data_IF_799085199497
#
_entry.id   IF_799085199497
#
_cell.length_a   1.000
_cell.length_b   1.000
_cell.length_c   1.000
_cell.angle_alpha   90.00
_cell.angle_beta   90.00
_cell.angle_gamma   90.00
#
_symmetry.space_group_name_H-M   'P 1'
#
loop_
_entity.id
_entity.type
_entity.pdbx_description
1 polymer ?
#
# COMPACT_ATOMS: atom_id res chain seq x y z
N UNK A 1 15.18 -45.68 -19.15
CA UNK A 1 14.19 -45.03 -18.32
C UNK A 1 14.21 -45.29 -16.94
N UNK A 2 13.71 -44.07 -16.38
CA UNK A 2 13.87 -44.13 -15.00
C UNK A 2 14.41 -42.58 -14.29
N UNK A 3 13.92 -41.56 -14.17
CA UNK A 3 14.27 -40.34 -13.49
C UNK A 3 14.64 -40.43 -12.10
N UNK A 4 14.84 -40.03 -11.36
CA UNK A 4 15.06 -39.85 -10.07
C UNK A 4 14.01 -38.29 -9.47
N UNK A 5 13.02 -38.73 -9.39
CA UNK A 5 12.13 -37.37 -8.45
C UNK A 5 12.65 -36.33 -7.39
N UNK A 6 13.51 -35.41 -7.45
CA UNK A 6 13.54 -34.28 -6.89
C UNK A 6 11.92 -33.94 -6.09
N UNK A 7 11.57 -33.83 -4.94
CA UNK A 7 12.33 -32.50 -4.17
C UNK A 7 10.97 -31.93 -3.80
N UNK A 8 10.85 -31.34 -2.62
CA UNK A 8 9.79 -30.31 -2.58
C UNK A 8 8.63 -30.19 -2.77
N UNK A 9 7.77 -30.79 -0.93
CA UNK A 9 6.78 -30.72 -0.76
C UNK A 9 6.31 -30.98 0.97
N UNK A 10 6.89 -30.38 1.66
CA UNK A 10 7.07 -30.43 3.29
C UNK A 10 6.91 -29.17 3.57
N UNK A 11 6.95 -28.14 3.39
CA UNK A 11 7.25 -26.74 4.06
C UNK A 11 6.40 -25.75 3.97
N UNK A 12 4.77 -26.19 3.98
CA UNK A 12 3.50 -24.92 3.80
C UNK A 12 1.98 -25.25 4.61
N UNK A 13 2.65 -26.32 5.45
CA UNK A 13 1.57 -26.74 6.46
C UNK A 13 1.98 -26.31 7.97
N UNK A 14 3.42 -25.35 8.20
CA UNK A 14 3.15 -24.90 9.22
C UNK A 14 3.61 -23.56 9.56
N UNK A 15 2.89 -22.23 8.92
CA UNK A 15 2.23 -21.07 9.29
C UNK A 15 1.06 -21.01 9.67
N UNK A 16 0.86 -21.51 10.74
CA UNK A 16 0.02 -20.84 12.25
C UNK A 16 0.15 -21.23 13.47
N UNK A 17 1.82 -20.41 13.42
CA UNK A 17 2.63 -20.12 15.09
C UNK A 17 3.02 -18.48 15.24
N UNK A 18 2.53 -17.99 16.06
CA UNK A 18 2.47 -16.74 16.17
C UNK A 18 3.74 -16.60 17.22
N UNK A 19 4.72 -17.34 16.90
CA UNK A 19 6.11 -16.83 17.81
C UNK A 19 7.61 -17.93 16.70
N UNK A 20 7.67 -16.95 15.91
CA UNK A 20 8.98 -16.68 15.60
C UNK A 20 9.64 -15.52 15.96
N UNK A 21 10.55 -15.38 16.64
CA UNK A 21 11.94 -14.62 17.01
C UNK A 21 11.36 -13.76 16.15
N UNK A 22 11.60 -12.28 15.92
CA UNK A 22 11.41 -11.64 14.27
C UNK A 22 12.80 -11.48 13.95
N UNK A 23 13.41 -12.11 12.60
CA UNK A 23 14.25 -11.55 12.06
C UNK A 23 14.10 -10.24 11.94
N UNK A 24 15.72 -9.37 12.31
CA UNK A 24 15.42 -8.06 11.90
C UNK A 24 14.75 -7.61 10.66
N UNK A 25 14.08 -6.47 10.42
CA UNK A 25 13.62 -6.37 9.70
C UNK A 25 14.41 -5.82 8.74
N UNK A 26 14.16 -5.99 7.39
CA UNK A 26 15.67 -5.55 6.57
C UNK A 26 15.63 -3.93 6.75
N UNK A 27 14.08 -2.99 6.65
CA UNK A 27 14.06 -2.01 6.53
C UNK A 27 13.00 -1.68 7.20
N UNK A 28 12.62 -0.62 8.47
CA UNK A 28 11.16 -0.28 8.67
C UNK A 28 11.34 1.29 8.40
N UNK A 29 9.81 2.06 7.56
CA UNK A 29 9.64 3.21 7.39
C UNK A 29 8.45 3.10 7.71
N UNK A 30 7.98 4.80 8.03
CA UNK A 30 6.77 5.66 9.37
C UNK A 30 5.92 6.01 7.85
N UNK A 31 5.15 6.11 8.12
CA UNK A 31 3.99 7.22 7.03
C UNK A 31 4.62 8.73 6.82
N UNK A 32 4.72 8.81 6.28
CA UNK A 32 5.47 10.46 5.60
C UNK A 32 4.30 11.61 6.52
N UNK A 33 3.18 11.33 6.69
CA UNK A 33 2.74 12.48 8.03
C UNK A 33 2.51 11.65 9.62
N UNK A 34 3.14 12.26 10.10
CA UNK A 34 3.17 11.71 11.40
C UNK A 34 1.77 12.53 12.28
N UNK A 35 1.44 13.47 11.79
CA UNK A 35 0.37 14.12 12.59
C UNK A 35 -1.02 13.75 12.02
N UNK A 36 -2.06 13.12 13.00
CA UNK A 36 -3.45 13.11 12.49
C UNK A 36 -4.47 13.84 13.25
N UNK A 37 -4.69 14.89 12.14
CA UNK A 37 -5.74 16.58 12.32
C UNK A 37 -7.21 15.95 13.02
N UNK A 38 -7.26 14.88 12.38
CA UNK A 38 -8.42 14.34 13.09
C UNK A 38 -8.59 13.85 14.10
N UNK A 39 -8.05 13.05 15.16
CA UNK A 39 -7.75 12.42 16.09
C UNK A 39 -7.49 13.93 16.99
N UNK A 40 -6.42 15.17 16.59
CA UNK A 40 -6.48 16.54 17.44
C UNK A 40 -7.89 16.73 17.24
N UNK A 41 -8.49 17.35 16.57
CA UNK A 41 -9.91 17.81 16.70
C UNK A 41 -10.84 17.30 17.23
N UNK A 42 -10.59 15.67 17.12
CA UNK A 42 -11.36 14.95 17.99
C UNK A 42 -11.07 14.95 19.43
N UNK A 43 -10.26 15.53 19.66
CA UNK A 43 -9.80 15.67 21.31
C UNK A 43 -9.95 16.76 21.29
N UNK A 44 -10.12 17.72 20.61
CA UNK A 44 -10.90 19.09 21.25
C UNK A 44 -12.17 19.16 21.61
N UNK A 45 -13.13 18.29 20.22
CA UNK A 45 -13.98 18.14 20.75
C UNK A 45 -14.67 17.07 21.86
N UNK A 46 -13.98 16.63 22.33
CA UNK A 46 -14.01 15.61 23.59
C UNK A 46 -13.97 16.34 24.36
N UNK A 47 -13.19 17.14 24.79
CA UNK A 47 -12.74 17.85 25.82
C UNK A 47 -14.09 18.98 26.08
N UNK A 48 -13.94 19.56 24.92
CA UNK A 48 -15.47 20.52 25.06
C UNK A 48 -16.93 20.02 25.58
N UNK A 49 -16.61 18.56 24.66
CA UNK A 49 -17.85 17.89 24.63
C UNK A 49 -18.13 17.64 26.88
N UNK A 50 -16.72 17.32 27.35
CA UNK A 50 -16.56 17.16 28.87
C UNK A 50 -16.93 18.38 29.26
N UNK A 51 -16.22 19.40 29.13
CA UNK A 51 -16.58 20.93 29.55
C UNK A 51 -18.13 21.24 29.72
N UNK A 52 -18.82 21.00 28.90
CA UNK A 52 -19.91 21.65 28.53
C UNK A 52 -21.71 20.28 29.35
N UNK A 53 -21.02 18.97 30.06
CA UNK A 53 -21.33 18.50 30.26
C UNK A 53 -22.52 17.65 29.10
N UNK A 54 -21.65 17.73 27.68
CA UNK A 54 -22.71 17.21 26.84
C UNK A 54 -22.29 16.01 26.08
N UNK A 55 -22.79 14.94 26.36
CA UNK A 55 -22.64 13.66 26.06
C UNK A 55 -22.66 12.96 24.66
N UNK A 56 -23.30 13.87 23.94
CA UNK A 56 -23.54 13.83 22.47
C UNK A 56 -21.62 13.94 22.14
N UNK A 57 -21.52 15.44 22.25
CA UNK A 57 -20.24 15.62 21.53
C UNK A 57 -19.03 15.09 22.39
N UNK A 58 -19.51 14.50 23.67
CA UNK A 58 -18.01 13.81 24.12
C UNK A 58 -18.24 11.96 23.20
N UNK A 59 -19.40 11.46 23.23
CA UNK A 59 -18.57 10.35 22.59
C UNK A 59 -19.11 10.54 21.06
N UNK A 60 -19.19 11.53 20.28
CA UNK A 60 -18.93 12.00 19.01
C UNK A 60 -17.32 11.98 18.74
N UNK A 61 -16.94 12.95 19.98
CA UNK A 61 -15.20 12.67 19.89
C UNK A 61 -14.71 11.85 20.09
N UNK A 62 -15.03 10.91 21.24
CA UNK A 62 -14.11 9.92 21.54
C UNK A 62 -14.64 8.80 20.27
N UNK A 63 -15.59 8.67 19.91
CA UNK A 63 -15.96 7.77 18.67
C UNK A 63 -15.41 8.12 17.46
N UNK A 64 -14.90 9.33 17.21
CA UNK A 64 -13.91 9.52 15.81
C UNK A 64 -12.71 9.43 16.23
N UNK A 65 -12.41 9.71 17.44
CA UNK A 65 -10.34 9.58 17.75
C UNK A 65 -10.31 7.89 17.62
N UNK A 66 -11.45 7.47 18.32
CA UNK A 66 -11.05 5.69 18.22
C UNK A 66 -11.07 5.32 16.43
N UNK A 67 -12.04 5.46 16.14
CA UNK A 67 -11.98 5.03 14.79
C UNK A 67 -10.96 6.14 13.79
N UNK A 68 -10.60 6.78 13.79
CA UNK A 68 -9.58 7.61 13.32
C UNK A 68 -7.84 6.56 13.76
N UNK A 69 -7.89 6.49 14.80
CA UNK A 69 -6.58 5.61 15.78
C UNK A 69 -6.20 4.04 15.08
N UNK A 70 -7.91 3.59 14.78
CA UNK A 70 -7.94 2.12 14.10
C UNK A 70 -7.82 2.05 12.56
N UNK A 71 -8.07 3.41 11.90
CA UNK A 71 -7.88 2.86 10.46
C UNK A 71 -6.67 3.68 9.50
N UNK A 72 -5.68 4.39 10.55
CA UNK A 72 -4.61 4.92 9.95
C UNK A 72 -3.41 3.92 10.13
N UNK A 73 -2.53 3.95 8.86
CA UNK A 73 -1.24 2.71 8.94
C UNK A 73 -0.26 3.49 9.87
N UNK A 74 0.50 2.93 10.51
CA UNK A 74 1.48 3.36 11.27
C UNK A 74 3.03 2.58 11.18
N UNK A 75 3.35 1.60 10.41
CA UNK A 75 4.23 1.21 10.19
C UNK A 75 4.67 0.50 8.64
N UNK A 76 5.77 0.18 8.17
CA UNK A 76 5.77 -0.59 6.94
C UNK A 76 7.31 -1.30 6.93
N UNK A 77 7.09 -2.23 7.21
CA UNK A 77 7.67 -3.28 7.53
C UNK A 77 8.72 -4.34 6.51
N UNK A 78 9.73 -3.74 5.79
CA UNK A 78 10.47 -5.22 4.88
C UNK A 78 11.13 -6.06 4.78
N UNK A 79 10.72 -7.44 5.26
CA UNK A 79 11.43 -8.87 5.71
C UNK A 79 11.96 -9.20 4.08
N UNK A 80 13.09 -10.22 4.60
CA UNK A 80 13.35 -10.81 3.09
C UNK A 80 12.25 -11.63 2.35
N UNK A 81 11.41 -12.34 2.83
CA UNK A 81 10.17 -13.12 2.09
C UNK A 81 8.78 -12.22 1.97
N UNK A 82 8.80 -11.31 2.68
CA UNK A 82 7.36 -10.43 2.85
C UNK A 82 7.61 -8.95 3.10
N UNK A 83 6.47 -8.32 2.74
CA UNK A 83 5.85 -6.93 3.07
C UNK A 83 4.91 -7.00 4.12
N UNK A 84 5.17 -6.44 5.18
CA UNK A 84 4.09 -6.13 6.25
C UNK A 84 3.70 -5.16 6.53
N UNK A 85 2.65 -4.76 6.83
CA UNK A 85 1.91 -3.19 7.03
C UNK A 85 1.41 -3.44 8.24
N UNK A 86 1.63 -2.20 9.21
CA UNK A 86 1.07 -2.32 10.64
C UNK A 86 0.16 -1.18 10.27
N UNK A 87 -1.03 -1.30 10.09
CA UNK A 87 -1.81 -0.11 10.50
C UNK A 87 -2.24 -0.24 12.02
N UNK A 88 -2.43 -1.17 13.10
CA UNK A 88 -2.72 -1.01 14.26
C UNK A 88 -2.83 -2.15 15.19
N UNK A 89 -2.40 -2.03 16.37
CA UNK A 89 -3.09 -3.51 17.00
C UNK A 89 -4.55 -3.30 17.05
N UNK A 90 -5.12 -4.56 16.62
CA UNK A 90 -4.42 -5.93 16.40
C UNK A 90 -4.25 -5.92 14.94
N UNK A 91 -4.75 -5.04 13.74
CA UNK A 91 -4.53 -4.90 12.18
C UNK A 91 -3.59 -4.82 11.71
N UNK A 92 -2.35 -6.31 11.78
CA UNK A 92 -1.81 -6.39 10.84
C UNK A 92 -1.80 -7.08 9.38
N UNK A 93 -1.24 -6.28 8.52
CA UNK A 93 -1.21 -7.42 7.30
C UNK A 93 -0.19 -7.59 6.27
N UNK A 94 0.33 -8.86 6.48
CA UNK A 94 1.52 -9.38 5.64
C UNK A 94 1.33 -9.78 4.24
N UNK A 95 2.09 -9.56 3.39
CA UNK A 95 2.29 -9.48 2.03
C UNK A 95 3.21 -10.60 1.29
N UNK A 96 3.16 -11.28 1.13
CA UNK A 96 4.05 -12.50 0.55
C UNK A 96 4.38 -12.05 -0.99
N UNK A 97 6.19 -11.98 -0.94
CA UNK A 97 6.78 -11.53 -2.34
C UNK A 97 5.73 -12.38 -3.19
N UNK A 98 5.94 -13.34 -3.33
CA UNK A 98 4.76 -14.47 -4.03
C UNK A 98 3.75 -13.68 -5.16
N UNK A 99 3.50 -12.94 -4.06
CA UNK A 99 1.64 -12.33 -5.08
C UNK A 99 2.01 -11.03 -5.27
N UNK A 100 3.76 -9.89 -5.25
CA UNK A 100 3.69 -9.28 -5.65
C UNK A 100 4.24 -9.01 -6.98
N UNK A 101 3.46 -8.78 -8.10
CA UNK A 101 3.81 -8.17 -9.65
C UNK A 101 4.74 -7.29 -9.69
N UNK A 102 4.68 -6.14 -9.27
CA UNK A 102 4.97 -4.83 -10.03
C UNK A 102 5.23 -3.64 -8.39
N UNK A 103 5.87 -2.28 -8.80
CA UNK A 103 6.54 -1.78 -7.88
C UNK A 103 6.54 -0.45 -8.80
N UNK A 104 5.18 0.54 -9.02
CA UNK A 104 5.15 1.48 -9.41
C UNK A 104 5.80 3.18 -8.68
N UNK A 105 6.40 3.71 -8.68
CA UNK A 105 6.46 5.02 -7.90
C UNK A 105 5.53 5.87 -8.52
N UNK A 106 4.75 6.52 -8.39
CA UNK A 106 3.94 7.39 -8.34
C UNK A 106 4.02 8.79 -7.74
N UNK A 107 5.22 9.60 -8.22
CA UNK A 107 5.31 10.96 -7.92
C UNK A 107 4.13 11.52 -8.27
N UNK A 108 3.28 12.58 -7.36
CA UNK A 108 1.90 13.17 -7.10
C UNK A 108 2.20 14.70 -6.82
N UNK A 109 1.51 15.50 -7.26
CA UNK A 109 1.75 16.83 -6.60
C UNK A 109 1.84 17.18 -5.38
N UNK A 110 1.20 16.22 -4.49
CA UNK A 110 0.51 16.21 -2.80
C UNK A 110 1.84 14.90 -2.20
N UNK A 111 2.82 14.85 -3.13
CA UNK A 111 4.12 13.70 -2.78
C UNK A 111 4.06 12.70 -3.24
N UNK A 112 5.18 11.65 -2.93
CA UNK A 112 5.47 9.86 -4.05
C UNK A 112 5.11 9.04 -2.89
N UNK A 113 3.91 8.51 -3.71
CA UNK A 113 3.29 7.50 -3.47
C UNK A 113 3.66 5.84 -4.22
N UNK A 114 4.23 5.55 -3.41
CA UNK A 114 4.52 3.87 -3.99
C UNK A 114 3.00 2.94 -4.44
N UNK A 115 2.78 2.45 -5.60
CA UNK A 115 1.78 1.49 -5.53
C UNK A 115 2.20 0.25 -6.27
N UNK A 116 2.01 -0.79 -5.24
CA UNK A 116 2.21 -2.31 -5.42
C UNK A 116 1.05 -2.49 -6.13
N UNK A 117 1.26 -3.61 -7.27
CA UNK A 117 0.40 -4.11 -8.37
C UNK A 117 0.43 -5.52 -7.69
N UNK A 118 -0.68 -6.33 -7.10
CA UNK A 118 -0.24 -8.00 -6.92
C UNK A 118 -0.55 -8.60 -8.17
N UNK A 119 -0.10 -9.76 -8.44
CA UNK A 119 -0.54 -10.76 -9.36
C UNK A 119 -1.71 -10.98 -9.23
N UNK A 120 -2.64 -11.17 -8.57
CA UNK A 120 -4.51 -11.13 -8.42
C UNK A 120 -4.86 -9.96 -9.15
N UNK A 121 -3.92 -8.93 -9.72
CA UNK A 121 -4.55 -7.78 -10.49
C UNK A 121 -4.86 -6.64 -9.54
N UNK A 122 -5.07 -6.81 -7.61
CA UNK A 122 -5.39 -6.19 -7.23
C UNK A 122 -4.11 -5.40 -6.76
N UNK A 123 -4.24 -3.63 -6.54
CA UNK A 123 -3.26 -2.52 -6.59
C UNK A 123 -3.71 -2.06 -5.08
N UNK A 124 -2.31 -1.81 -4.60
CA UNK A 124 -2.11 -1.27 -2.78
C UNK A 124 -1.36 0.14 -2.99
N UNK A 125 -1.93 1.19 -2.49
CA UNK A 125 -1.24 2.42 -2.26
C UNK A 125 -0.81 2.29 -1.07
N UNK A 126 0.71 2.37 -0.86
CA UNK A 126 1.28 3.12 0.26
C UNK A 126 2.18 4.40 -0.01
N UNK A 127 1.97 5.00 1.54
CA UNK A 127 2.33 6.68 1.70
C UNK A 127 3.06 6.46 2.58
N UNK A 128 4.26 6.19 1.73
CA UNK A 128 5.73 5.89 2.88
C UNK A 128 6.53 7.69 2.80
N UNK A 129 7.51 7.77 3.91
CA UNK A 129 7.83 9.13 4.50
C UNK A 129 9.11 8.88 3.66
N UNK A 130 9.62 8.15 3.11
CA UNK A 130 10.95 8.01 2.08
C UNK A 130 10.33 7.07 1.09
N UNK A 131 9.34 7.32 0.22
CA UNK A 131 9.25 6.44 -1.22
C UNK A 131 10.26 5.94 -2.23
N UNK A 132 11.26 6.92 -2.05
CA UNK A 132 12.49 6.45 -2.73
C UNK A 132 13.44 5.38 -2.04
N UNK A 133 13.34 5.62 -1.04
CA UNK A 133 14.39 4.77 -0.07
C UNK A 133 13.39 3.30 0.41
N UNK A 134 12.56 3.45 0.09
CA UNK A 134 11.64 2.24 0.50
C UNK A 134 11.68 1.34 -0.75
N UNK A 135 11.47 1.97 -2.04
CA UNK A 135 11.43 1.61 -3.29
C UNK A 135 12.57 0.49 -3.18
N UNK A 136 14.24 1.39 -3.04
CA UNK A 136 15.04 0.87 -3.49
C UNK A 136 15.10 -0.53 -2.67
N UNK A 137 15.31 -0.03 -1.08
CA UNK A 137 15.25 -1.63 -0.52
C UNK A 137 14.15 -2.47 -0.83
N UNK A 138 12.61 -2.47 -0.98
CA UNK A 138 11.82 -3.39 -1.34
C UNK A 138 12.72 -4.03 -2.72
N UNK A 139 12.54 -3.12 -3.64
CA UNK A 139 12.94 -3.89 -5.16
C UNK A 139 14.37 -4.67 -4.49
N UNK A 140 15.59 -4.52 -3.72
CA UNK A 140 16.55 -5.16 -3.79
C UNK A 140 15.78 -6.62 -2.68
N UNK A 141 15.20 -6.43 -1.71
CA UNK A 141 14.58 -7.15 -1.48
C UNK A 141 13.82 -8.29 -2.28
N UNK A 142 13.07 -8.01 -3.35
CA UNK A 142 12.29 -8.91 -3.93
C UNK A 142 13.19 -9.44 -5.46
N UNK A 143 14.47 -8.72 -5.39
CA UNK A 143 15.85 -8.96 -6.40
C UNK A 143 16.40 -10.22 -5.58
N UNK A 144 16.43 -10.23 -4.68
CA UNK A 144 16.87 -11.12 -4.22
C UNK A 144 16.42 -12.14 -3.25
N UNK A 145 15.03 -12.37 -3.43
CA UNK A 145 14.09 -13.25 -3.40
C UNK A 145 14.17 -14.42 -4.59
N UNK A 146 13.55 -13.60 -5.79
CA UNK A 146 13.12 -13.56 -7.04
C UNK A 146 14.89 -14.58 -7.84
N UNK A 147 16.39 -14.04 -6.84
CA UNK A 147 17.06 -14.42 -7.85
C UNK A 147 17.51 -13.75 -9.38
N UNK A 148 17.17 -12.49 -9.33
CA UNK A 148 17.76 -11.33 -10.60
C UNK A 148 16.44 -11.36 -11.40
N UNK A 149 15.75 -12.06 -11.28
CA UNK A 149 14.28 -12.27 -12.27
C UNK A 149 13.29 -11.15 -12.37
N UNK A 150 13.39 -10.50 -11.37
CA UNK A 150 12.34 -9.49 -10.48
C UNK A 150 12.46 -8.18 -11.64
N UNK A 151 13.79 -8.02 -11.74
CA UNK A 151 13.82 -6.50 -12.86
C UNK A 151 13.77 -6.58 -14.09
N UNK A 152 13.37 -7.84 -14.56
CA UNK A 152 13.26 -8.67 -16.26
C UNK A 152 11.98 -7.91 -16.56
N UNK A 153 10.88 -8.13 -15.73
CA UNK A 153 9.27 -7.93 -15.47
C UNK A 153 9.60 -6.83 -15.23
N UNK A 154 9.85 -5.95 -14.39
CA UNK A 154 9.44 -4.00 -14.54
C UNK A 154 9.84 -3.34 -15.48
N UNK A 155 11.26 -3.84 -16.44
CA UNK A 155 11.16 -2.85 -17.63
C UNK A 155 10.24 -2.80 -18.35
N UNK A 156 9.98 -4.21 -19.58
CA UNK A 156 8.87 -4.71 -20.27
C UNK A 156 7.53 -3.38 -20.19
N UNK A 157 6.86 -4.14 -19.00
CA UNK A 157 5.92 -2.93 -18.73
C UNK A 157 6.08 -0.99 -18.46
N UNK A 158 6.89 -1.14 -18.04
CA UNK A 158 7.29 0.75 -18.31
C UNK A 158 8.02 1.08 -19.81
N UNK A 159 9.13 0.41 -20.38
CA UNK A 159 8.69 0.66 -21.53
C UNK A 159 7.23 0.52 -22.40
N UNK A 160 6.55 -0.88 -22.63
CA UNK A 160 5.42 -0.83 -22.83
C UNK A 160 3.89 0.16 -22.60
N UNK A 161 4.49 0.95 -21.50
CA UNK A 161 3.51 1.89 -20.67
C UNK A 161 4.06 3.35 -21.89
N UNK A 162 5.40 3.86 -21.64
CA UNK A 162 6.06 4.90 -22.16
C UNK A 162 5.72 5.02 -23.56
N UNK A 163 5.66 3.53 -24.41
CA UNK A 163 5.22 3.64 -26.05
C UNK A 163 3.71 3.63 -26.19
N UNK A 164 2.85 3.76 -24.89
CA UNK A 164 1.57 4.49 -24.89
C UNK A 164 1.15 5.51 -25.52
N UNK A 165 1.12 6.24 -26.58
CA UNK A 165 1.06 7.22 -27.19
C UNK A 165 -0.68 7.99 -26.35
N UNK A 166 -0.06 9.14 -25.20
CA UNK A 166 -1.88 9.40 -25.02
C UNK A 166 -2.82 10.41 -25.58
N UNK A 167 -2.73 9.20 -27.11
CA UNK A 167 -4.02 9.60 -27.26
C UNK A 167 -5.43 9.92 -26.96
N UNK A 168 -5.63 10.59 -27.25
CA UNK A 168 -7.57 10.87 -26.91
C UNK A 168 -8.26 10.44 -26.12
N UNK A 169 -7.91 11.78 -24.76
CA UNK A 169 -9.16 12.49 -24.40
C UNK A 169 -8.96 13.86 -24.56
N UNK A 170 -9.30 14.05 -25.65
CA UNK A 170 -9.65 15.40 -26.32
C UNK A 170 -10.27 15.54 -27.48
N UNK A 171 -11.76 15.88 -27.59
CA UNK A 171 -12.12 16.27 -28.62
C UNK A 171 -13.56 15.27 -29.47
N UNK A 172 -14.13 15.70 -28.86
CA UNK A 172 -15.42 15.09 -30.13
C UNK A 172 -16.63 16.33 -29.22
N UNK A 173 -15.88 17.65 -29.84
CA UNK A 173 -16.88 19.00 -30.26
C UNK A 173 -18.07 19.10 -31.20
N UNK A 174 -18.85 18.05 -31.45
CA UNK A 174 -19.35 18.34 -33.08
C UNK A 174 -20.90 18.83 -32.38
N UNK A 175 -20.87 19.92 -33.01
CA UNK A 175 -22.24 20.93 -32.81
C UNK A 175 -23.49 20.21 -33.93
N UNK A 176 -24.37 19.55 -33.28
CA UNK A 176 -25.50 18.93 -34.31
C UNK A 176 -26.38 20.53 -34.41
N UNK A 177 -26.12 21.05 -35.66
CA UNK A 177 -27.39 21.94 -35.81
C UNK A 177 -28.63 21.61 -36.47
N UNK A 178 -29.26 21.12 -35.41
CA UNK A 178 -30.82 21.31 -35.76
C UNK A 178 -31.38 21.97 -36.32
N UNK A 179 -31.38 22.65 -37.72
CA UNK A 179 -31.78 23.46 -38.54
C UNK A 179 -33.19 22.44 -38.80
N UNK A 180 -34.33 23.14 -38.31
CA UNK A 180 -35.33 22.29 -38.83
C UNK A 180 -36.09 23.67 -39.64
N UNK A 181 -36.84 23.39 -40.94
CA UNK A 181 -37.41 23.95 -42.17
C UNK A 181 -38.99 23.64 -42.00
N UNK A 182 -39.37 24.75 -41.53
CA UNK A 182 -41.42 24.74 -41.65
C UNK A 182 -41.89 23.85 -41.31
#
# INVERSE_FOLDING_TARGET
MGFPVSGCVLKYCAMQNPQQAPEPPLYWDTPGTKFNFTIVFALVVTLIGFMQVNPFLFILGVGVATYSWLTNAKQYLVYPDALVIVYGRPRVKTYPFDTIAHLELLSLPMGDRLRLRMTDGRRMMLKTRDAENFRIQLDAALDAFYGGDWKSGQGQEEEARQQRPAENQLGESSGENDDVPY
#
